data_IF_731248909525
#
_entry.id   IF_731248909525
#
_cell.length_a   1.000
_cell.length_b   1.000
_cell.length_c   1.000
_cell.angle_alpha   90.00
_cell.angle_beta   90.00
_cell.angle_gamma   90.00
#
_symmetry.space_group_name_H-M   'P 1'
#
loop_
_entity.id
_entity.type
_entity.pdbx_description
1 polymer ?
#
# COMPACT_ATOMS: atom_id res chain seq x y z
N UNK A 1 -7.80 3.72 -1.30
CA UNK A 1 -6.52 4.55 -0.76
C UNK A 1 -6.94 5.42 -0.82
N UNK A 2 -6.55 6.38 0.41
CA UNK A 2 -6.40 8.19 0.47
C UNK A 2 -5.47 8.41 1.27
N UNK A 3 -5.50 9.63 1.50
CA UNK A 3 -4.48 10.63 2.25
C UNK A 3 -5.56 11.65 2.23
N UNK A 4 -4.65 12.50 3.57
CA UNK A 4 -4.71 14.23 3.79
C UNK A 4 -4.12 15.15 2.73
N UNK A 5 -3.13 14.50 1.87
CA UNK A 5 -2.38 15.35 0.68
C UNK A 5 -2.62 15.16 -0.59
N UNK A 6 -4.34 13.90 -0.75
CA UNK A 6 -4.65 13.66 -1.64
C UNK A 6 -6.25 13.24 -1.05
N UNK A 7 -7.05 13.42 -1.08
CA UNK A 7 -8.27 13.07 -0.28
C UNK A 7 -9.05 12.39 -1.66
N UNK A 8 -8.97 12.45 -2.72
CA UNK A 8 -9.85 11.55 -3.75
C UNK A 8 -9.70 10.15 -3.60
N UNK A 9 -8.37 10.25 -3.67
CA UNK A 9 -7.66 9.07 -3.62
C UNK A 9 -7.71 7.80 -4.51
N UNK A 10 -7.69 6.29 -4.36
CA UNK A 10 -7.84 5.34 -5.82
C UNK A 10 -8.96 4.20 -5.09
N UNK A 11 -9.38 3.53 -5.69
CA UNK A 11 -10.71 2.58 -5.78
C UNK A 11 -9.64 1.44 -6.23
N UNK A 12 -9.93 -0.10 -5.20
CA UNK A 12 -9.52 -1.02 -6.49
C UNK A 12 -11.75 -1.71 -6.08
N UNK A 13 -12.22 -2.00 -7.45
CA UNK A 13 -13.72 -2.27 -7.39
C UNK A 13 -14.05 -4.02 -7.57
N UNK A 14 -12.91 -4.62 -8.09
CA UNK A 14 -12.67 -5.81 -7.88
C UNK A 14 -12.89 -6.66 -7.00
N UNK A 15 -14.23 -7.08 -6.48
CA UNK A 15 -14.32 -8.06 -5.60
C UNK A 15 -13.32 -9.15 -5.16
N UNK A 16 -12.81 -9.58 -6.00
CA UNK A 16 -11.92 -11.30 -6.04
C UNK A 16 -10.85 -10.24 -5.67
N UNK A 17 -10.13 -9.49 -6.35
CA UNK A 17 -9.12 -9.00 -5.81
C UNK A 17 -8.85 -8.17 -4.47
N UNK A 18 -9.98 -7.37 -3.68
CA UNK A 18 -10.53 -6.96 -2.53
C UNK A 18 -10.34 -7.84 -1.87
N UNK A 19 -10.81 -9.21 -1.85
CA UNK A 19 -10.61 -9.74 -0.78
C UNK A 19 -9.42 -10.83 -0.88
N UNK A 20 -8.30 -10.93 -1.77
CA UNK A 20 -7.40 -11.58 -1.87
C UNK A 20 -6.13 -10.36 -1.34
N UNK A 21 -6.70 -9.53 -1.21
CA UNK A 21 -5.68 -8.41 -0.91
C UNK A 21 -5.92 -8.45 0.61
N UNK A 22 -7.15 -7.84 1.11
CA UNK A 22 -7.60 -7.94 2.54
C UNK A 22 -7.05 -9.72 3.27
N UNK A 23 -6.93 -10.88 2.87
CA UNK A 23 -6.59 -11.89 2.92
C UNK A 23 -4.65 -11.89 3.49
N UNK A 24 -4.53 -11.43 2.43
CA UNK A 24 -2.60 -11.04 2.04
C UNK A 24 -2.46 -10.41 3.13
N UNK A 25 -3.27 -9.16 3.76
CA UNK A 25 -2.84 -8.27 4.95
C UNK A 25 -2.99 -8.86 6.23
N UNK A 26 -4.65 -9.84 6.17
CA UNK A 26 -4.81 -10.34 7.67
C UNK A 26 -3.87 -11.51 8.00
N UNK A 27 -3.40 -11.83 7.05
CA UNK A 27 -2.51 -13.65 7.08
C UNK A 27 -1.12 -13.22 7.20
N UNK A 28 -0.76 -11.59 7.26
CA UNK A 28 1.30 -11.43 6.85
C UNK A 28 1.57 -12.47 5.59
N UNK A 29 0.55 -11.97 4.44
CA UNK A 29 1.33 -13.21 3.23
C UNK A 29 1.13 -11.97 2.54
N UNK A 30 2.10 -12.50 1.26
CA UNK A 30 1.98 -11.40 -0.05
C UNK A 30 1.39 -11.56 -1.18
N UNK A 31 1.00 -11.04 -1.65
CA UNK A 31 0.00 -11.63 -3.11
C UNK A 31 0.96 -10.14 -4.04
N UNK A 32 0.31 -10.58 -5.62
CA UNK A 32 0.41 -10.06 -6.31
C UNK A 32 2.07 -9.42 -7.07
N UNK A 33 1.88 -8.86 -7.99
CA UNK A 33 1.24 -7.80 -8.83
C UNK A 33 0.16 -8.13 -9.65
N UNK A 34 -0.93 -7.50 -9.16
CA UNK A 34 -2.10 -7.58 -10.09
C UNK A 34 -2.74 -6.36 -10.87
N UNK A 35 -3.10 -6.33 -11.90
CA UNK A 35 -3.41 -5.19 -12.64
C UNK A 35 -5.15 -4.90 -12.63
N UNK A 36 -5.68 -3.87 -11.93
CA UNK A 36 -6.92 -3.46 -11.61
C UNK A 36 -7.25 -2.46 -11.67
N UNK A 37 -8.13 -1.45 -12.12
CA UNK A 37 -8.74 -0.18 -12.01
C UNK A 37 -7.34 0.85 -12.70
N UNK A 38 -6.48 1.00 -13.74
CA UNK A 38 -5.58 1.30 -13.56
C UNK A 38 -4.25 1.35 -13.18
N UNK A 39 -4.47 0.45 -11.65
CA UNK A 39 -3.06 0.44 -10.90
C UNK A 39 -2.76 -1.26 -10.86
N UNK A 40 -1.44 -1.07 -10.24
CA UNK A 40 -0.88 -2.54 -10.32
C UNK A 40 -0.71 -2.79 -8.47
N UNK A 41 -1.55 -3.40 -8.36
CA UNK A 41 -1.73 -3.87 -6.82
C UNK A 41 -0.83 -4.44 -6.26
N UNK A 42 -0.19 -4.98 -5.09
CA UNK A 42 0.67 -5.89 -4.46
C UNK A 42 1.00 -5.91 -2.53
N UNK A 43 0.93 -6.95 -2.51
CA UNK A 43 1.19 -6.60 -0.98
C UNK A 43 2.05 -7.79 -0.67
N UNK A 44 3.23 -7.09 0.37
CA UNK A 44 4.02 -7.88 1.02
C UNK A 44 4.80 -7.48 2.14
N UNK A 45 5.97 -8.24 2.80
CA UNK A 45 6.75 -7.76 3.72
C UNK A 45 7.58 -6.22 3.43
N UNK A 46 7.71 -5.49 4.12
CA UNK A 46 8.70 -4.25 3.87
C UNK A 46 8.95 -3.62 4.97
N UNK A 47 10.55 -4.11 5.24
CA UNK A 47 10.75 -3.68 6.46
C UNK A 47 11.89 -4.39 7.58
N UNK A 48 12.54 -4.07 8.33
CA UNK A 48 13.53 -5.09 9.28
C UNK A 48 12.56 -6.67 9.51
N UNK A 49 13.58 -7.29 9.72
CA UNK A 49 13.07 -8.63 9.59
C UNK A 49 12.27 -8.46 11.03
N UNK A 50 11.75 -9.42 11.42
CA UNK A 50 10.86 -9.63 12.93
C UNK A 50 9.91 -8.28 13.06
N UNK A 51 9.93 -7.62 12.35
CA UNK A 51 8.61 -6.14 12.38
C UNK A 51 7.39 -6.92 11.59
N UNK A 52 6.49 -6.70 11.84
CA UNK A 52 5.02 -6.72 11.32
C UNK A 52 4.98 -5.61 10.05
N UNK A 53 6.31 -5.23 9.40
CA UNK A 53 5.68 -4.20 8.64
C UNK A 53 5.50 -4.67 7.29
N UNK A 54 4.06 -4.80 6.66
CA UNK A 54 3.53 -4.72 5.56
C UNK A 54 3.21 -3.66 4.76
N UNK A 55 3.66 -4.02 2.98
CA UNK A 55 3.41 -2.87 2.24
C UNK A 55 2.10 -3.31 1.44
N UNK A 56 1.39 -2.06 1.25
CA UNK A 56 -0.13 -2.30 0.33
C UNK A 56 0.29 -1.36 -0.97
N UNK A 57 0.83 -1.69 -1.95
CA UNK A 57 0.86 -0.74 -2.98
C UNK A 57 0.39 -0.72 -4.08
N UNK A 58 -0.15 -0.01 -5.25
CA UNK A 58 -0.75 0.28 -6.41
C UNK A 58 0.17 0.44 -7.40
N UNK A 59 1.56 0.63 -7.08
CA UNK A 59 2.57 0.29 -8.57
C UNK A 59 3.23 -0.79 -8.81
N UNK A 60 2.82 -1.98 -7.88
CA UNK A 60 3.38 -3.23 -8.31
C UNK A 60 4.78 -4.14 -7.68
N UNK A 61 5.70 -2.77 -7.28
CA UNK A 61 6.62 -3.35 -6.44
C UNK A 61 6.94 -3.31 -5.32
N UNK A 62 6.63 -3.88 -4.27
CA UNK A 62 7.07 -4.03 -2.97
C UNK A 62 8.18 -3.70 -2.92
N UNK A 63 8.37 -2.53 -1.70
CA UNK A 63 9.54 -2.60 -0.96
C UNK A 63 10.63 -1.70 -2.10
N UNK A 64 9.84 -0.88 -2.70
CA UNK A 64 10.81 0.62 -3.31
C UNK A 64 10.73 1.90 -3.35
N UNK A 65 11.15 2.74 -3.59
CA UNK A 65 10.90 4.50 -3.41
C UNK A 65 10.58 4.45 -4.59
N UNK A 66 9.19 4.96 -4.55
CA UNK A 66 8.65 5.18 -6.06
C UNK A 66 7.68 7.06 -5.88
N UNK A 67 6.94 7.14 -6.82
CA UNK A 67 6.05 8.07 -7.02
C UNK A 67 5.00 7.13 -6.67
N UNK A 68 3.89 7.12 -6.17
CA UNK A 68 2.34 6.68 -6.42
C UNK A 68 1.77 6.60 -5.06
N UNK A 69 0.83 5.47 -4.96
CA UNK A 69 0.06 4.65 -3.66
C UNK A 69 0.27 3.93 -3.07
N UNK A 70 0.97 4.11 -2.17
CA UNK A 70 1.55 3.10 -1.14
C UNK A 70 1.72 3.49 0.40
N UNK A 71 1.42 2.46 1.29
CA UNK A 71 0.82 2.21 2.77
C UNK A 71 1.36 1.22 3.51
N UNK A 72 2.83 1.74 4.31
CA UNK A 72 3.96 0.80 4.86
C UNK A 72 3.71 0.90 6.24
N UNK A 73 2.58 0.62 7.49
CA UNK A 73 2.41 0.25 8.62
C UNK A 73 3.39 0.01 8.96
N UNK A 74 3.53 -0.04 10.12
CA UNK A 74 4.64 -0.39 11.16
C UNK A 74 6.15 -0.75 10.79
N UNK A 75 6.45 0.45 8.96
CA UNK A 75 8.00 0.24 8.91
C UNK A 75 9.44 0.32 9.53
N UNK A 76 9.02 1.02 10.64
CA UNK A 76 10.00 1.42 11.49
C UNK A 76 11.09 2.46 11.07
N UNK A 77 10.55 3.02 9.91
CA UNK A 77 11.34 4.42 9.58
C UNK A 77 10.54 5.62 8.92
N UNK A 78 10.89 5.98 8.49
CA UNK A 78 10.42 7.47 7.63
C UNK A 78 9.89 6.95 6.35
N UNK A 79 9.80 5.95 5.80
CA UNK A 79 9.27 5.46 4.42
C UNK A 79 7.68 4.97 4.55
N UNK A 80 7.23 5.57 5.54
CA UNK A 80 5.57 5.13 5.53
C UNK A 80 4.67 4.75 4.82
N UNK A 81 5.15 5.36 3.13
CA UNK A 81 4.77 5.26 2.13
C UNK A 81 4.16 7.22 1.74
N UNK A 82 3.17 6.86 0.70
CA UNK A 82 2.46 8.48 0.00
C UNK A 82 1.25 7.97 -0.87
N UNK A 83 0.37 9.10 -0.97
CA UNK A 83 -0.58 9.11 -1.63
C UNK A 83 -0.59 9.71 -2.75
N UNK A 84 -0.37 9.11 -4.10
CA UNK A 84 0.08 10.41 -5.17
C UNK A 84 1.03 11.02 -5.21
N UNK A 85 2.19 10.62 -4.51
CA UNK A 85 3.53 11.52 -4.48
C UNK A 85 4.39 10.17 -4.04
N UNK A 86 5.82 11.14 -3.57
CA UNK A 86 6.80 9.59 -3.19
C UNK A 86 6.52 9.25 -2.21
N UNK A 87 6.79 7.93 -2.03
CA UNK A 87 6.62 6.65 -0.99
C UNK A 87 7.62 6.47 0.01
N UNK A 88 8.99 7.19 0.04
CA UNK A 88 10.22 7.86 0.61
C UNK A 88 10.38 8.80 0.75
N UNK A 89 10.61 9.19 1.96
CA UNK A 89 11.01 10.50 3.17
C UNK A 89 9.60 11.08 2.45
N UNK A 90 8.25 11.02 2.07
CA UNK A 90 7.24 11.48 1.83
C UNK A 90 6.66 12.79 3.25
N UNK A 91 6.17 14.07 3.36
CA UNK A 91 5.59 14.51 3.66
C UNK A 91 4.89 13.66 4.75
N UNK A 92 4.60 14.09 6.08
CA UNK A 92 3.57 13.91 6.67
C UNK A 92 1.89 13.87 6.63
N UNK A 93 1.43 12.84 6.70
CA UNK A 93 0.00 12.81 6.24
C UNK A 93 -0.99 11.56 6.61
N UNK A 94 -1.85 11.58 7.40
CA UNK A 94 -3.16 10.68 7.27
C UNK A 94 -3.47 10.07 6.44
N UNK A 95 -2.88 8.63 6.24
CA UNK A 95 -3.26 7.80 5.03
C UNK A 95 -4.53 6.57 5.84
N UNK A 96 -5.40 6.45 4.72
CA UNK A 96 -6.48 5.47 5.21
C UNK A 96 -6.78 4.58 3.91
N UNK A 97 -6.84 3.39 4.68
CA UNK A 97 -7.42 1.94 3.32
C UNK A 97 -8.55 1.43 4.34
N UNK A 98 -9.44 1.33 3.38
CA UNK A 98 -10.78 0.81 3.73
C UNK A 98 -11.32 -0.27 3.06
N UNK A 99 -12.03 -0.97 3.39
CA UNK A 99 -12.55 -2.10 2.71
C UNK A 99 -14.04 -1.78 2.71
N UNK A 100 -14.79 -2.31 2.09
CA UNK A 100 -15.94 -1.86 1.84
C UNK A 100 -17.01 -3.05 1.16
#
# INVERSE_FOLDING_TARGET
MKGSTSSTGITLTNSTLVIAIANALHTNASYGPVSSDGYSWAVGICGSSGSNSYELTATGTVCSCTTGYTVRPCIGNQNWGGINGTTCGSASQTMTVIFQ
#
